data_IF_881850150525
#
_entry.id   IF_881850150525
#
_cell.length_a   1.000
_cell.length_b   1.000
_cell.length_c   1.000
_cell.angle_alpha   90.00
_cell.angle_beta   90.00
_cell.angle_gamma   90.00
#
_symmetry.space_group_name_H-M   'P 1'
#
loop_
_entity.id
_entity.type
_entity.pdbx_description
1 polymer ?
#
# COMPACT_ATOMS: atom_id res chain seq x y z
N UNK A 1 -19.01 -13.61 -5.26
CA UNK A 1 -18.01 -14.38 -3.96
C UNK A 1 -16.90 -13.60 -3.46
N UNK A 2 -17.24 -12.88 -2.52
CA UNK A 2 -15.61 -11.79 -2.40
C UNK A 2 -14.81 -12.15 -1.22
N UNK A 3 -13.82 -12.75 -1.92
CA UNK A 3 -12.81 -13.54 -1.41
C UNK A 3 -11.88 -12.38 -1.03
N UNK A 4 -12.17 -11.47 0.59
CA UNK A 4 -11.22 -10.99 1.50
C UNK A 4 -10.04 -12.22 2.02
N UNK A 5 -9.64 -12.65 2.30
CA UNK A 5 -8.21 -13.83 2.82
C UNK A 5 -8.02 -13.64 4.39
N UNK A 6 -8.95 -13.57 5.20
CA UNK A 6 -8.89 -13.10 6.71
C UNK A 6 -7.17 -13.71 6.78
N UNK A 7 -6.83 -13.19 7.14
CA UNK A 7 -5.20 -13.22 7.94
C UNK A 7 -5.06 -13.23 9.28
N UNK A 8 -5.05 -14.30 10.02
CA UNK A 8 -5.09 -14.09 11.45
C UNK A 8 -3.71 -14.36 12.28
N UNK A 9 -4.31 -12.96 12.79
CA UNK A 9 -2.71 -12.49 13.35
C UNK A 9 -2.44 -13.04 14.83
N UNK A 10 -1.84 -14.48 15.04
CA UNK A 10 -1.63 -15.01 16.29
C UNK A 10 -0.31 -13.75 16.70
N UNK A 11 -0.48 -12.76 17.09
CA UNK A 11 0.83 -12.51 18.08
C UNK A 11 1.45 -13.51 19.11
N UNK A 12 2.51 -14.21 18.92
CA UNK A 12 2.74 -15.36 19.81
C UNK A 12 4.20 -13.83 20.26
N UNK A 13 3.96 -13.64 21.53
CA UNK A 13 4.98 -13.34 22.03
C UNK A 13 6.39 -13.69 22.43
N UNK A 14 7.85 -14.14 21.86
CA UNK A 14 8.81 -14.24 21.74
C UNK A 14 9.53 -13.08 22.81
N UNK A 15 10.09 -13.47 24.29
CA UNK A 15 10.35 -12.71 25.13
C UNK A 15 11.74 -13.28 24.76
N UNK A 16 12.82 -12.64 24.33
CA UNK A 16 14.12 -12.51 23.86
C UNK A 16 14.78 -11.90 25.33
N UNK A 17 15.66 -12.69 25.87
CA UNK A 17 16.76 -12.37 26.76
C UNK A 17 17.50 -10.76 26.36
N UNK A 18 17.55 -10.19 27.57
CA UNK A 18 18.60 -8.74 27.52
C UNK A 18 19.91 -9.03 27.62
N UNK A 19 20.01 -8.59 25.78
CA UNK A 19 21.57 -8.68 25.09
C UNK A 19 21.70 -7.25 25.35
N UNK A 20 23.04 -7.05 25.83
CA UNK A 20 24.51 -6.30 26.42
C UNK A 20 24.14 -4.71 25.10
N UNK A 21 24.22 -3.74 25.54
CA UNK A 21 25.11 -2.64 24.85
C UNK A 21 25.47 -2.39 23.68
N UNK A 22 24.89 -2.64 22.49
CA UNK A 22 25.09 -1.86 21.70
C UNK A 22 24.77 -0.39 21.32
N UNK A 23 25.44 0.52 21.16
CA UNK A 23 25.12 1.82 20.79
C UNK A 23 25.11 1.96 19.00
N UNK A 24 23.93 1.37 19.00
CA UNK A 24 23.19 1.49 17.73
C UNK A 24 22.88 3.33 17.15
N UNK A 25 24.27 3.67 17.01
CA UNK A 25 24.20 4.82 16.68
C UNK A 25 23.27 5.13 14.92
N UNK A 26 21.72 5.21 15.47
CA UNK A 26 21.11 5.69 14.32
C UNK A 26 21.70 7.09 13.57
N UNK A 27 21.23 6.48 12.00
CA UNK A 27 21.79 7.48 11.22
C UNK A 27 20.95 8.78 11.34
N UNK A 28 21.40 9.78 12.05
CA UNK A 28 20.35 10.74 12.25
C UNK A 28 20.55 11.91 11.12
N UNK A 29 19.79 11.53 9.54
CA UNK A 29 19.59 12.32 8.85
C UNK A 29 18.54 12.62 9.56
N UNK A 30 17.65 14.43 9.94
CA UNK A 30 16.98 14.93 9.97
C UNK A 30 16.24 15.32 8.37
N UNK A 31 15.52 14.37 7.98
CA UNK A 31 15.16 14.30 6.55
C UNK A 31 13.36 14.86 6.89
N UNK A 32 13.44 16.10 5.88
CA UNK A 32 12.17 16.99 6.17
C UNK A 32 11.05 16.24 5.99
N UNK A 33 10.11 16.06 6.50
CA UNK A 33 8.76 15.39 6.34
C UNK A 33 7.63 15.86 5.42
N UNK A 34 7.75 17.64 5.46
CA UNK A 34 7.17 17.93 3.96
C UNK A 34 7.75 17.97 2.82
N UNK A 35 9.32 17.48 2.50
CA UNK A 35 9.93 17.12 1.29
C UNK A 35 8.60 17.15 0.27
N UNK A 36 8.44 16.12 0.30
CA UNK A 36 7.11 15.77 -0.54
C UNK A 36 5.66 16.40 -1.05
N UNK A 37 5.42 16.63 0.25
CA UNK A 37 3.98 17.62 0.35
C UNK A 37 4.23 18.91 -0.29
N UNK A 38 2.71 18.77 -0.98
CA UNK A 38 2.34 19.71 -1.80
C UNK A 38 0.77 20.17 -1.55
N UNK A 39 0.76 21.32 -1.34
CA UNK A 39 -0.44 22.01 -0.96
C UNK A 39 -1.16 22.57 -2.18
N UNK A 40 -2.67 21.88 -2.42
CA UNK A 40 -3.21 22.42 -4.05
C UNK A 40 -4.82 22.98 -3.38
N UNK A 41 -5.26 24.36 -3.52
CA UNK A 41 -6.49 24.78 -3.06
C UNK A 41 -7.30 23.88 -3.50
N UNK A 42 -8.61 23.37 -3.13
CA UNK A 42 -9.96 23.13 -3.47
C UNK A 42 -10.87 23.93 -3.94
N UNK A 43 -10.99 24.31 -5.22
CA UNK A 43 -11.76 24.55 -6.22
C UNK A 43 -13.48 25.25 -5.53
N UNK A 44 -13.37 24.40 -4.71
CA UNK A 44 -14.96 24.10 -4.75
C UNK A 44 -15.46 24.68 -2.97
N UNK A 45 -14.51 24.47 -2.09
CA UNK A 45 -14.21 24.89 -0.59
C UNK A 45 -13.26 26.10 -0.47
N UNK A 46 -12.51 25.77 -1.46
CA UNK A 46 -11.28 27.24 -0.89
C UNK A 46 -10.72 26.93 -0.29
N UNK A 47 -10.43 25.21 0.39
CA UNK A 47 -9.24 24.48 1.47
C UNK A 47 -8.54 24.19 1.01
N UNK A 48 -6.85 24.35 1.71
CA UNK A 48 -5.61 23.96 1.20
C UNK A 48 -6.28 22.27 1.49
N UNK A 49 -5.86 21.78 0.68
CA UNK A 49 -5.53 19.86 0.18
C UNK A 49 -4.02 19.79 0.40
N UNK A 50 -3.55 18.74 1.25
CA UNK A 50 -2.15 18.53 1.11
C UNK A 50 -2.41 17.67 0.43
N UNK A 51 -1.38 17.09 -0.22
CA UNK A 51 -0.83 15.89 -1.21
C UNK A 51 0.62 15.59 -0.90
N UNK A 52 0.59 13.91 -0.61
CA UNK A 52 2.30 13.54 -1.09
C UNK A 52 2.60 13.49 -2.25
N UNK A 53 3.32 14.20 -2.79
CA UNK A 53 3.82 13.77 -4.30
C UNK A 53 5.07 13.13 -4.88
N UNK A 54 5.10 11.55 -4.92
CA UNK A 54 6.22 10.90 -4.93
C UNK A 54 6.86 10.82 -6.35
N UNK A 55 8.13 11.81 -6.62
CA UNK A 55 8.62 11.64 -8.06
C UNK A 55 9.17 10.29 -8.13
N UNK A 56 9.33 9.66 -6.99
CA UNK A 56 10.03 8.12 -7.83
C UNK A 56 9.09 7.22 -8.39
N UNK A 57 7.93 7.61 -8.47
CA UNK A 57 6.61 6.24 -9.26
C UNK A 57 7.57 5.97 -10.42
N UNK A 58 7.98 7.62 -11.05
CA UNK A 58 7.98 8.27 -12.61
C UNK A 58 9.72 7.52 -12.92
N UNK A 59 10.44 8.17 -12.08
CA UNK A 59 11.77 8.04 -12.19
C UNK A 59 12.26 6.44 -12.20
N UNK A 60 11.39 5.76 -11.95
CA UNK A 60 11.11 4.40 -11.44
C UNK A 60 10.48 3.37 -12.37
N UNK A 61 9.85 3.95 -13.41
CA UNK A 61 9.30 3.52 -13.86
C UNK A 61 7.69 2.29 -13.62
N UNK A 62 7.30 2.76 -12.79
CA UNK A 62 6.17 2.52 -11.36
C UNK A 62 4.90 2.21 -12.74
N UNK A 63 5.01 3.59 -13.16
CA UNK A 63 4.14 3.82 -14.47
C UNK A 63 3.74 2.72 -15.12
N UNK A 64 4.56 2.25 -15.93
CA UNK A 64 4.67 1.26 -16.77
C UNK A 64 4.55 -0.24 -16.43
N UNK A 65 4.91 -0.40 -14.95
CA UNK A 65 4.85 -2.06 -15.13
C UNK A 65 3.28 -2.44 -15.09
N UNK A 66 3.52 -4.18 -15.94
CA UNK A 66 2.15 -4.72 -15.84
C UNK A 66 0.90 -4.58 -14.94
N UNK A 67 1.88 -5.44 -13.65
CA UNK A 67 0.92 -5.47 -12.47
C UNK A 67 0.20 -3.66 -11.73
N UNK A 68 1.05 -2.70 -12.32
CA UNK A 68 0.39 -1.39 -11.99
C UNK A 68 -0.69 -1.08 -12.59
N UNK A 69 -0.21 -1.29 -13.78
CA UNK A 69 -1.16 -0.99 -15.31
C UNK A 69 -2.78 -1.66 -14.71
N UNK A 70 -2.28 -3.05 -14.10
CA UNK A 70 -3.49 -4.11 -14.18
C UNK A 70 -4.51 -3.48 -12.90
N UNK A 71 -3.82 -2.83 -12.01
CA UNK A 71 -4.57 -2.68 -10.87
C UNK A 71 -5.21 -0.98 -10.79
N UNK A 72 -4.58 -0.40 -11.79
CA UNK A 72 -5.31 0.92 -12.52
C UNK A 72 -6.30 0.88 -13.16
N UNK A 73 -6.42 -0.35 -13.95
CA UNK A 73 -7.75 -0.81 -14.42
C UNK A 73 -8.54 -1.12 -13.86
N UNK A 74 -8.32 -1.98 -12.55
CA UNK A 74 -9.42 -2.63 -11.89
C UNK A 74 -9.83 -1.45 -11.27
N UNK A 75 -9.62 -0.73 -10.58
CA UNK A 75 -9.52 0.54 -9.56
C UNK A 75 -10.75 1.25 -10.55
N UNK A 76 -11.12 1.32 -11.81
CA UNK A 76 -11.63 2.30 -12.90
C UNK A 76 -12.11 1.09 -13.17
N UNK A 77 -12.46 0.11 -13.02
CA UNK A 77 -13.48 -0.76 -13.99
C UNK A 77 -14.57 -1.64 -12.90
N UNK A 78 -15.95 -0.69 -13.35
CA UNK A 78 -17.03 -1.14 -12.94
C UNK A 78 -17.31 -2.24 -12.47
N UNK A 79 -18.04 -2.66 -11.38
CA UNK A 79 -18.52 -3.97 -9.98
C UNK A 79 -18.66 -5.23 -11.01
N UNK A 80 -19.40 -4.77 -12.29
CA UNK A 80 -20.58 -5.71 -13.15
C UNK A 80 -19.37 -6.47 -14.12
N UNK A 81 -18.24 -5.90 -14.15
CA UNK A 81 -16.89 -6.51 -15.36
C UNK A 81 -15.84 -6.77 -14.31
N UNK A 82 -15.16 -8.02 -15.54
CA UNK A 82 -14.14 -8.58 -14.49
C UNK A 82 -13.12 -9.05 -15.45
N UNK A 83 -11.69 -8.94 -15.16
CA UNK A 83 -10.76 -9.34 -16.40
C UNK A 83 -10.43 -10.41 -16.10
N UNK A 84 -9.86 -11.58 -17.10
CA UNK A 84 -9.00 -12.63 -16.95
C UNK A 84 -7.79 -12.25 -16.88
N UNK A 85 -6.82 -12.47 -16.27
CA UNK A 85 -5.59 -12.59 -16.56
C UNK A 85 -4.49 -13.78 -15.43
N UNK A 86 -3.50 -13.19 -16.13
CA UNK A 86 -2.13 -14.21 -15.49
C UNK A 86 -1.55 -13.74 -13.83
N UNK A 87 -1.69 -14.48 -13.08
CA UNK A 87 -0.91 -14.31 -11.82
C UNK A 87 0.02 -13.55 -11.81
N UNK A 88 0.96 -13.80 -12.10
CA UNK A 88 2.53 -13.44 -12.18
C UNK A 88 2.71 -12.12 -12.88
N UNK A 89 2.13 -11.90 -13.81
CA UNK A 89 2.79 -10.89 -15.08
C UNK A 89 1.68 -9.91 -14.72
N UNK A 90 0.22 -10.43 -14.45
CA UNK A 90 -1.40 -9.50 -14.36
C UNK A 90 -1.50 -9.27 -15.73
N UNK A 91 -0.69 -9.87 -17.00
CA UNK A 91 -1.07 -9.79 -18.21
C UNK A 91 -2.79 -10.22 -18.09
N UNK A 92 -3.42 -8.79 -19.07
CA UNK A 92 -5.17 -9.08 -19.18
C UNK A 92 -4.69 -10.17 -20.73
N UNK A 93 -6.01 -11.06 -20.35
CA UNK A 93 -6.22 -12.24 -21.33
C UNK A 93 -7.57 -11.28 -22.18
N UNK A 94 -8.42 -11.48 -21.04
CA UNK A 94 -9.62 -10.75 -21.63
C UNK A 94 -10.70 -9.94 -20.44
N UNK A 95 -11.78 -9.33 -21.04
CA UNK A 95 -13.00 -8.89 -20.38
C UNK A 95 -14.41 -9.28 -20.31
N UNK A 96 -14.91 -9.85 -18.95
CA UNK A 96 -16.30 -10.20 -19.48
C UNK A 96 -17.44 -9.43 -18.29
N UNK A 97 -18.71 -9.83 -18.59
CA UNK A 97 -19.26 -9.12 -17.62
C UNK A 97 -19.96 -10.16 -16.52
N UNK A 98 -20.05 -10.06 -15.37
CA UNK A 98 -19.97 -11.26 -14.09
C UNK A 98 -20.95 -12.10 -14.30
N UNK A 99 -22.21 -11.13 -14.34
CA UNK A 99 -23.51 -12.39 -14.80
C UNK A 99 -23.39 -13.43 -15.91
N UNK A 100 -22.88 -12.64 -17.22
CA UNK A 100 -22.15 -13.86 -18.38
C UNK A 100 -21.54 -15.34 -18.00
N UNK A 101 -20.43 -14.26 -16.68
CA UNK A 101 -19.63 -15.57 -16.40
C UNK A 101 -20.22 -16.43 -15.75
N UNK A 102 -20.91 -15.92 -14.29
CA UNK A 102 -21.54 -16.69 -13.55
C UNK A 102 -22.58 -18.00 -14.39
N UNK A 103 -23.59 -17.40 -14.83
CA UNK A 103 -23.98 -18.16 -15.47
C UNK A 103 -23.73 -19.23 -16.60
N UNK A 104 -22.59 -19.23 -16.55
CA UNK A 104 -21.60 -20.63 -17.27
C UNK A 104 -21.33 -22.11 -15.84
N UNK A 105 -22.25 -22.68 -16.48
CA UNK A 105 -21.39 -24.11 -15.89
C UNK A 105 -19.82 -24.77 -15.69
N UNK A 106 -19.36 -25.56 -15.15
CA UNK A 106 -18.26 -25.53 -14.77
C UNK A 106 -17.36 -26.20 -15.91
N UNK A 107 -17.89 -27.11 -16.89
CA UNK A 107 -17.50 -27.38 -18.33
C UNK A 107 -17.44 -25.90 -19.08
N UNK A 108 -18.15 -25.33 -19.16
CA UNK A 108 -18.23 -23.64 -20.29
C UNK A 108 -16.83 -23.03 -19.70
N UNK A 109 -16.93 -23.15 -18.55
CA UNK A 109 -15.68 -22.05 -17.60
C UNK A 109 -14.57 -23.11 -17.77
N UNK A 110 -14.58 -24.12 -17.82
CA UNK A 110 -13.00 -24.84 -18.08
C UNK A 110 -12.70 -24.77 -19.74
N UNK A 111 -13.59 -25.10 -20.65
CA UNK A 111 -13.23 -24.62 -21.74
C UNK A 111 -13.05 -23.14 -22.59
N UNK A 112 -13.77 -21.86 -21.70
CA UNK A 112 -13.47 -20.66 -21.70
C UNK A 112 -12.11 -20.33 -21.30
N UNK A 113 -11.34 -21.12 -20.38
CA UNK A 113 -10.18 -20.94 -20.11
C UNK A 113 -9.00 -21.41 -20.70
N UNK A 114 -9.10 -22.51 -21.62
CA UNK A 114 -8.65 -23.48 -22.10
C UNK A 114 -8.79 -22.65 -23.44
N UNK A 115 -9.64 -22.58 -24.25
CA UNK A 115 -9.70 -21.34 -25.30
C UNK A 115 -8.38 -20.25 -25.14
N UNK A 116 -8.71 -19.14 -23.84
CA UNK A 116 -7.77 -18.21 -23.33
C UNK A 116 -6.36 -18.76 -23.20
N UNK A 117 -6.12 -20.18 -22.67
CA UNK A 117 -4.61 -20.61 -23.02
C UNK A 117 -3.96 -20.73 -24.20
N UNK A 118 -5.26 -21.60 -25.59
CA UNK A 118 -4.44 -21.42 -26.96
C UNK A 118 -4.37 -20.46 -27.60
N UNK A 119 -5.19 -19.62 -26.97
CA UNK A 119 -5.22 -17.96 -27.56
C UNK A 119 -4.04 -17.03 -27.53
N UNK A 120 -3.31 -17.22 -26.39
CA UNK A 120 -2.35 -16.60 -25.73
C UNK A 120 -1.08 -17.40 -25.54
N UNK A 121 -0.92 -18.76 -26.03
CA UNK A 121 -0.08 -20.04 -25.91
C UNK A 121 0.73 -20.09 -24.74
N UNK A 122 -0.27 -19.89 -23.70
CA UNK A 122 0.20 -20.46 -22.48
C UNK A 122 -0.16 -21.41 -22.17
N UNK A 123 0.83 -22.28 -20.99
CA UNK A 123 1.15 -23.77 -20.56
C UNK A 123 -0.53 -24.17 -20.30
N UNK A 124 -0.77 -25.95 -20.55
CA UNK A 124 -2.08 -25.91 -20.02
C UNK A 124 -2.07 -25.97 -18.90
N UNK A 125 -0.99 -25.88 -17.89
CA UNK A 125 -1.63 -25.54 -16.28
C UNK A 125 -0.93 -24.03 -15.98
N UNK A 126 -1.33 -23.50 -16.76
CA UNK A 126 -0.87 -21.83 -16.73
C UNK A 126 -2.33 -21.66 -15.48
N UNK A 127 -2.21 -20.99 -14.82
CA UNK A 127 -3.29 -20.82 -13.82
C UNK A 127 -4.24 -18.91 -14.32
N UNK A 128 -4.83 -19.23 -14.48
CA UNK A 128 -5.90 -17.86 -15.23
C UNK A 128 -6.67 -17.39 -14.01
N UNK A 129 -6.65 -16.44 -13.65
CA UNK A 129 -7.21 -15.37 -12.59
C UNK A 129 -8.86 -14.89 -12.95
N UNK A 130 -9.39 -14.51 -12.32
CA UNK A 130 -10.60 -13.51 -12.78
C UNK A 130 -10.71 -13.17 -11.42
N UNK A 131 -10.65 -11.18 -11.95
CA UNK A 131 -10.50 -10.24 -11.21
C UNK A 131 -11.41 -9.03 -11.32
N UNK A 132 -12.23 -8.78 -10.04
CA UNK A 132 -13.22 -8.14 -10.84
C UNK A 132 -13.59 -6.79 -10.65
N UNK A 133 -13.94 -5.32 -10.99
CA UNK A 133 -14.14 -4.41 -11.35
C UNK A 133 -13.87 -3.92 -9.54
N UNK A 134 -13.58 -2.54 -9.26
CA UNK A 134 -13.43 -2.41 -8.32
C UNK A 134 -13.89 -1.01 -8.06
N UNK A 135 -14.27 -0.03 -9.17
CA UNK A 135 -14.63 1.46 -9.08
C UNK A 135 -15.26 1.71 -8.17
N UNK A 136 -16.57 1.14 -7.40
CA UNK A 136 -17.06 1.38 -6.12
C UNK A 136 -16.69 1.69 -5.22
N UNK A 137 -15.58 0.92 -4.88
CA UNK A 137 -14.35 1.17 -3.75
C UNK A 137 -13.19 1.99 -3.65
N UNK A 138 -13.23 1.83 -4.76
CA UNK A 138 -12.04 2.99 -5.15
C UNK A 138 -12.35 5.02 -5.50
N UNK A 139 -12.85 5.31 -5.05
CA UNK A 139 -13.43 6.64 -4.96
C UNK A 139 -12.66 8.00 -3.92
N UNK A 140 -11.37 8.05 -5.15
CA UNK A 140 -10.26 9.21 -4.52
C UNK A 140 -10.64 10.20 -4.52
N UNK A 141 -11.53 10.74 -4.82
CA UNK A 141 -11.92 12.09 -4.64
C UNK A 141 -12.74 12.00 -2.90
N UNK A 142 -13.58 11.07 -2.83
CA UNK A 142 -13.83 11.01 -1.12
C UNK A 142 -12.99 10.97 -0.03
N UNK A 143 -11.80 9.89 -0.62
CA UNK A 143 -10.47 9.65 -0.13
C UNK A 143 -9.31 10.91 0.26
N UNK A 144 -9.40 12.17 -1.23
CA UNK A 144 -8.75 12.58 -0.87
C UNK A 144 -8.93 14.03 0.43
N UNK A 145 -10.47 13.95 0.40
CA UNK A 145 -11.34 14.42 2.03
C UNK A 145 -10.35 14.59 3.58
N UNK A 146 -9.78 13.21 3.13
CA UNK A 146 -9.08 13.17 4.96
C UNK A 146 -7.28 12.91 4.44
N UNK A 147 -6.67 13.32 3.43
CA UNK A 147 -5.49 13.09 2.96
C UNK A 147 -4.75 14.47 3.89
N UNK A 148 -5.45 15.76 3.82
CA UNK A 148 -4.58 16.59 4.52
C UNK A 148 -4.71 16.49 5.72
N UNK A 149 -5.70 16.13 6.03
CA UNK A 149 -6.08 16.13 7.91
C UNK A 149 -4.65 14.59 8.29
N UNK A 150 -4.89 13.47 7.52
CA UNK A 150 -3.78 12.11 7.70
C UNK A 150 -2.08 12.31 7.99
N UNK A 151 -1.82 13.31 6.54
CA UNK A 151 -0.71 14.34 5.92
C UNK A 151 -0.41 15.03 7.51
N UNK A 152 -0.87 15.91 8.48
CA UNK A 152 -0.71 16.51 9.33
C UNK A 152 -0.51 15.41 10.34
N UNK A 153 -1.57 14.90 10.82
CA UNK A 153 -1.25 13.97 11.73
C UNK A 153 0.24 12.63 12.04
N UNK A 154 0.65 12.49 11.10
CA UNK A 154 1.46 11.92 10.49
C UNK A 154 2.82 12.56 10.81
N UNK A 155 2.89 13.63 10.28
CA UNK A 155 4.02 14.95 10.85
C UNK A 155 4.27 14.88 11.99
N UNK A 156 2.80 15.34 12.86
CA UNK A 156 2.80 15.75 14.36
C UNK A 156 3.29 14.03 15.09
N UNK A 157 3.15 12.97 14.87
CA UNK A 157 3.88 12.17 15.32
C UNK A 157 5.08 12.17 14.95
N UNK A 158 5.83 12.83 13.97
CA UNK A 158 7.34 12.26 13.47
C UNK A 158 7.33 11.10 12.65
N UNK A 159 6.84 10.48 11.68
CA UNK A 159 6.45 9.93 10.70
C UNK A 159 5.89 10.45 9.26
N UNK A 160 6.71 9.90 8.36
CA UNK A 160 6.53 10.06 6.99
C UNK A 160 5.04 9.89 6.60
N UNK A 161 4.59 11.80 5.73
CA UNK A 161 3.10 11.32 5.74
C UNK A 161 2.96 10.80 4.33
N UNK A 162 3.76 10.42 3.72
CA UNK A 162 3.33 9.85 2.32
C UNK A 162 2.40 7.78 3.16
N UNK A 163 3.07 7.06 4.07
CA UNK A 163 2.29 6.50 4.54
C UNK A 163 0.67 6.68 4.77
N UNK A 164 0.58 7.53 5.69
CA UNK A 164 -0.68 8.13 5.61
C UNK A 164 -1.60 8.23 4.15
N UNK A 165 -0.99 8.64 3.37
CA UNK A 165 -1.82 8.98 1.84
C UNK A 165 -1.63 7.43 1.42
N UNK A 166 -0.83 6.42 1.36
CA UNK A 166 -0.63 5.22 0.83
C UNK A 166 -1.65 4.53 1.41
N UNK A 167 -1.93 4.72 3.02
CA UNK A 167 -2.73 3.56 3.58
C UNK A 167 -4.40 4.12 3.29
N UNK A 168 -4.49 5.21 3.21
CA UNK A 168 -6.09 6.54 3.03
C UNK A 168 -6.75 6.17 1.41
N UNK A 169 -5.52 5.37 0.52
CA UNK A 169 -5.87 5.21 -0.44
C UNK A 169 -6.53 4.22 -0.81
N UNK A 170 -5.83 3.09 0.18
CA UNK A 170 -5.92 1.25 -0.05
C UNK A 170 -7.11 0.80 0.69
N UNK A 171 -7.15 1.49 2.05
CA UNK A 171 -7.82 1.14 3.02
C UNK A 171 -9.23 0.92 2.90
N UNK A 172 -9.62 2.46 3.11
CA UNK A 172 -10.91 2.75 3.11
C UNK A 172 -11.46 4.10 2.29
N UNK A 173 -10.77 3.77 1.20
CA UNK A 173 -11.16 5.20 0.04
C UNK A 173 -12.36 5.81 0.50
N UNK A 174 -13.31 5.22 0.21
CA UNK A 174 -14.75 5.70 -0.26
C UNK A 174 -15.32 5.60 1.51
N UNK A 175 -15.26 4.26 2.18
CA UNK A 175 -15.89 4.86 3.64
C UNK A 175 -15.38 3.45 4.69
N UNK A 176 -15.57 3.67 5.92
CA UNK A 176 -15.34 3.00 6.88
C UNK A 176 -16.15 1.92 7.10
N UNK A 177 -15.34 0.90 7.04
CA UNK A 177 -15.56 -0.45 6.75
C UNK A 177 -15.12 -1.48 8.02
N UNK A 178 -15.57 -2.54 8.11
CA UNK A 178 -14.62 -3.47 9.03
C UNK A 178 -14.61 -4.71 8.29
N UNK A 179 -13.25 -5.22 8.07
CA UNK A 179 -12.74 -6.04 7.38
C UNK A 179 -13.44 -7.64 7.77
N UNK A 180 -13.07 -8.40 6.92
CA UNK A 180 -13.11 -10.15 7.41
C UNK A 180 -12.55 -10.45 8.61
N UNK A 181 -11.25 -9.83 8.63
CA UNK A 181 -10.43 -10.47 9.49
C UNK A 181 -10.83 -9.54 10.84
N UNK A 182 -11.40 -8.25 10.97
CA UNK A 182 -12.08 -7.27 11.94
C UNK A 182 -10.90 -5.71 12.33
N UNK A 183 -10.12 -5.82 10.63
CA UNK A 183 -9.53 -4.48 10.88
C UNK A 183 -10.69 -3.55 10.99
N UNK A 184 -10.27 -2.46 11.07
CA UNK A 184 -11.40 -1.12 11.05
C UNK A 184 -10.98 -0.04 11.08
N UNK A 185 -11.71 0.82 10.98
CA UNK A 185 -11.40 2.32 10.47
C UNK A 185 -10.83 2.97 9.51
N UNK A 186 -10.33 4.65 9.48
CA UNK A 186 -9.71 4.57 8.15
C UNK A 186 -8.52 4.23 7.92
N UNK A 187 -7.25 3.72 8.54
CA UNK A 187 -6.38 2.89 8.61
C UNK A 187 -6.50 1.54 8.83
N UNK A 188 -7.70 0.79 8.82
CA UNK A 188 -7.73 -0.61 9.08
C UNK A 188 -6.90 -1.25 10.03
N UNK A 189 -7.01 -0.58 11.58
CA UNK A 189 -6.35 -1.53 12.51
C UNK A 189 -6.85 -2.34 13.27
N UNK A 190 -6.12 -3.52 13.61
CA UNK A 190 -6.51 -4.44 14.33
C UNK A 190 -6.66 -4.08 15.26
N UNK A 191 -7.73 -4.84 16.53
CA UNK A 191 -8.13 -4.15 17.59
C UNK A 191 -7.42 -4.33 18.58
N UNK A 192 -6.06 -5.46 18.64
CA UNK A 192 -5.08 -5.64 19.40
C UNK A 192 -3.93 -4.49 19.20
N UNK A 193 -3.76 -4.49 17.75
CA UNK A 193 -2.67 -3.27 17.89
C UNK A 193 -3.58 -1.92 17.86
N UNK A 194 -4.55 -1.77 18.05
CA UNK A 194 -5.44 0.00 18.02
C UNK A 194 -5.24 -0.13 19.70
N UNK A 195 -5.20 -1.30 20.47
CA UNK A 195 -5.25 -1.18 21.97
C UNK A 195 -3.79 -1.39 22.31
N UNK A 196 -2.77 -1.55 21.69
CA UNK A 196 -1.33 -1.41 22.44
C UNK A 196 -0.99 0.17 21.84
N UNK A 197 -1.63 1.01 21.19
CA UNK A 197 -1.52 2.20 21.34
C UNK A 197 -2.46 3.00 21.94
N UNK A 198 -3.47 2.61 22.91
CA UNK A 198 -3.88 3.21 23.97
C UNK A 198 -5.83 3.58 22.91
N UNK A 199 -6.03 2.63 22.01
CA UNK A 199 -7.50 3.10 21.74
C UNK A 199 -8.32 2.17 22.73
N UNK A 200 -9.45 2.65 23.03
CA UNK A 200 -10.30 1.97 23.69
C UNK A 200 -10.95 1.07 22.19
N UNK A 201 -11.29 0.01 22.75
CA UNK A 201 -11.77 -0.97 21.68
C UNK A 201 -12.92 -2.18 22.40
N UNK A 202 -13.66 -2.05 23.10
CA UNK A 202 -14.63 -2.56 23.40
C UNK A 202 -16.15 -3.18 22.61
N UNK A 203 -17.13 -3.74 23.17
CA UNK A 203 -18.36 -3.33 23.16
C UNK A 203 -19.43 -2.65 22.87
N UNK A 204 -18.76 -1.68 23.35
CA UNK A 204 -19.77 -0.02 23.85
C UNK A 204 -18.69 1.28 22.88
N UNK A 205 -16.80 1.22 22.96
CA UNK A 205 -16.48 1.91 22.42
C UNK A 205 -15.59 1.38 21.08
N UNK A 206 -15.43 2.12 20.15
CA UNK A 206 -14.61 1.15 19.21
C UNK A 206 -13.66 2.77 18.46
N UNK A 207 -13.00 3.08 19.07
CA UNK A 207 -11.85 4.16 18.87
C UNK A 207 -11.36 4.37 17.63
N UNK A 208 -11.19 2.93 17.18
CA UNK A 208 -10.88 3.08 15.69
C UNK A 208 -11.59 3.62 14.39
N UNK A 209 -12.80 4.37 14.69
CA UNK A 209 -14.02 4.56 13.99
C UNK A 209 -13.21 6.46 14.40
N UNK A 210 -12.67 6.80 15.16
CA UNK A 210 -12.42 8.59 15.31
C UNK A 210 -10.78 8.43 14.64
N UNK A 211 -11.31 9.60 13.58
CA UNK A 211 -9.93 9.25 12.64
C UNK A 211 -8.28 9.93 13.05
N UNK A 212 -8.58 10.76 14.22
CA UNK A 212 -7.53 11.30 15.06
C UNK A 212 -6.85 9.99 15.69
N UNK A 213 -7.78 9.48 16.02
CA UNK A 213 -6.63 8.48 17.52
C UNK A 213 -6.30 7.24 16.35
N UNK A 214 -7.34 6.84 14.94
CA UNK A 214 -6.90 5.69 14.28
C UNK A 214 -5.63 5.99 13.76
N UNK A 215 -5.40 7.51 13.09
CA UNK A 215 -4.11 8.15 12.74
C UNK A 215 -3.18 7.73 13.53
N UNK A 216 -3.29 8.36 15.02
CA UNK A 216 -2.58 8.32 16.06
C UNK A 216 -1.49 6.87 16.47
N UNK A 217 -2.46 6.07 16.05
CA UNK A 217 -2.15 4.36 16.04
C UNK A 217 -2.11 3.89 15.52
N UNK A 218 -2.14 3.96 13.92
CA UNK A 218 -1.51 3.96 12.99
C UNK A 218 -0.08 4.36 12.36
N UNK A 219 0.13 5.83 12.58
CA UNK A 219 1.66 6.56 12.90
C UNK A 219 2.22 6.20 13.93
N UNK A 220 1.77 5.65 15.13
CA UNK A 220 2.77 4.95 15.90
C UNK A 220 2.92 3.01 15.86
N UNK A 221 2.19 2.73 15.37
CA UNK A 221 2.45 1.57 14.85
C UNK A 221 3.72 1.44 13.48
N UNK A 222 3.89 2.37 12.42
CA UNK A 222 4.83 2.40 11.77
C UNK A 222 6.19 2.48 12.29
N UNK A 223 6.19 3.71 12.70
CA UNK A 223 7.38 4.31 13.57
C UNK A 223 7.69 3.40 14.74
N UNK A 224 7.23 2.99 15.70
CA UNK A 224 7.61 1.86 16.48
C UNK A 224 7.96 0.65 16.22
N UNK A 225 7.48 0.12 15.44
CA UNK A 225 7.05 -1.57 14.99
C UNK A 225 7.38 -1.56 13.67
N UNK A 226 6.72 -1.29 12.36
CA UNK A 226 7.03 -1.12 11.04
C UNK A 226 8.30 -1.19 10.18
N UNK A 227 8.56 0.44 10.75
CA UNK A 227 10.45 0.75 10.75
C UNK A 227 11.40 -0.08 10.78
N UNK A 228 11.30 -0.10 12.84
CA UNK A 228 12.42 -0.39 13.23
C UNK A 228 12.46 -2.29 12.79
N UNK A 229 11.28 -2.98 12.50
CA UNK A 229 11.28 -4.14 12.19
C UNK A 229 11.69 -4.56 10.77
N UNK A 230 11.86 -3.29 10.00
CA UNK A 230 12.04 -3.54 8.90
C UNK A 230 13.53 -3.07 8.25
N UNK A 231 14.40 -2.08 8.92
CA UNK A 231 15.91 -2.19 9.22
C UNK A 231 15.98 -3.75 9.80
N UNK A 232 15.56 -4.15 10.82
CA UNK A 232 16.25 -5.11 11.56
C UNK A 232 16.41 -6.67 10.45
N UNK A 233 15.28 -6.74 9.40
CA UNK A 233 15.60 -7.56 8.22
C UNK A 233 16.54 -7.45 7.62
N UNK A 234 16.39 -6.25 6.83
CA UNK A 234 17.50 -5.32 6.04
C UNK A 234 19.09 -5.80 6.74
N UNK A 235 19.11 -5.31 7.81
CA UNK A 235 20.44 -5.44 8.48
C UNK A 235 21.17 -7.15 8.68
N UNK A 236 19.97 -8.05 8.79
CA UNK A 236 19.79 -9.29 8.90
C UNK A 236 20.22 -10.10 7.56
N UNK A 237 19.80 -9.27 6.80
CA UNK A 237 20.46 -9.32 5.12
C UNK A 237 22.00 -8.60 4.69
N UNK A 238 22.38 -8.42 5.85
CA UNK A 238 23.43 -7.43 4.88
C UNK A 238 23.02 -6.45 4.44
N UNK A 239 21.67 -5.76 4.15
CA UNK A 239 21.40 -4.21 3.11
C UNK A 239 21.48 -3.16 3.86
N UNK A 240 22.45 -2.51 3.96
CA UNK A 240 23.00 -1.08 4.24
C UNK A 240 22.74 0.14 3.19
N UNK A 241 23.31 1.50 3.22
CA UNK A 241 23.27 2.51 2.58
C UNK A 241 22.05 2.74 2.08
N UNK A 242 20.83 2.36 2.68
CA UNK A 242 19.74 2.76 1.95
C UNK A 242 19.22 4.06 2.70
N UNK A 243 18.31 4.58 1.71
CA UNK A 243 17.56 5.99 2.78
C UNK A 243 16.04 5.83 2.73
N UNK A 244 15.58 6.34 4.01
CA UNK A 244 14.57 5.49 4.07
C UNK A 244 12.80 6.02 3.36
N UNK A 245 13.07 7.32 2.75
CA UNK A 245 12.45 7.75 1.90
C UNK A 245 12.19 7.38 0.51
N UNK A 246 13.49 6.27 0.34
CA UNK A 246 13.67 5.91 -1.09
C UNK A 246 11.80 4.92 -1.11
N UNK A 247 11.29 4.86 -2.35
CA UNK A 247 10.13 4.36 -2.69
C UNK A 247 9.77 2.50 -2.15
N UNK A 248 10.81 1.99 -2.57
CA UNK A 248 11.02 0.51 -2.39
C UNK A 248 11.01 0.56 -0.93
N UNK A 249 11.77 1.18 -0.07
CA UNK A 249 11.93 1.28 1.50
C UNK A 249 10.49 1.28 2.01
N UNK A 250 9.87 1.98 1.77
CA UNK A 250 7.96 3.20 1.81
C UNK A 250 7.19 2.01 1.62
N UNK A 251 7.77 1.02 0.53
CA UNK A 251 6.87 -0.12 -0.15
C UNK A 251 6.90 -1.61 0.90
N UNK A 252 8.21 -1.68 1.40
CA UNK A 252 8.55 -2.59 2.25
C UNK A 252 8.08 -2.44 3.39
N UNK A 253 8.27 -1.22 4.23
CA UNK A 253 7.21 -1.13 5.09
C UNK A 253 6.03 -1.33 4.88
N UNK A 254 4.93 -0.70 3.83
CA UNK A 254 3.59 -1.02 3.85
C UNK A 254 3.31 -2.50 3.62
N UNK A 255 4.60 -3.33 3.36
CA UNK A 255 4.07 -4.87 3.29
C UNK A 255 4.09 -5.41 4.88
N UNK A 256 5.01 -4.66 5.80
CA UNK A 256 4.81 -4.72 7.13
C UNK A 256 3.95 -4.39 7.87
N UNK A 257 3.04 -3.05 7.54
CA UNK A 257 2.06 -2.72 8.23
C UNK A 257 0.63 -3.95 7.67
N UNK A 258 0.92 -4.17 6.96
CA UNK A 258 -0.62 -4.90 6.05
C UNK A 258 -0.01 -6.61 6.57
N UNK A 259 1.15 -7.14 5.97
CA UNK A 259 1.16 -8.39 6.52
C UNK A 259 2.00 -8.83 7.86
N UNK A 260 2.28 -7.81 8.93
CA UNK A 260 3.10 -7.92 9.54
C UNK A 260 4.66 -8.24 9.44
N UNK A 261 5.65 -7.81 9.61
CA UNK A 261 7.21 -8.19 9.72
C UNK A 261 7.36 -9.06 9.77
N UNK A 262 7.60 -9.82 10.48
CA UNK A 262 7.83 -11.41 10.28
C UNK A 262 7.15 -12.38 9.27
N UNK A 263 6.12 -12.37 8.47
CA UNK A 263 5.68 -12.84 7.30
C UNK A 263 6.59 -12.40 6.02
N UNK A 264 6.61 -10.24 5.87
CA UNK A 264 7.57 -10.27 5.28
C UNK A 264 9.13 -10.45 5.55
N UNK A 265 9.46 -10.74 6.66
CA UNK A 265 10.58 -11.70 7.09
C UNK A 265 10.96 -13.09 6.41
N UNK A 266 9.86 -13.70 6.28
CA UNK A 266 9.93 -14.83 5.98
C UNK A 266 9.86 -15.14 4.02
N UNK A 267 9.24 -14.09 3.72
CA UNK A 267 9.18 -14.01 2.51
C UNK A 267 10.46 -14.05 1.97
N UNK A 268 10.93 -12.41 2.29
CA UNK A 268 12.55 -12.07 2.06
C UNK A 268 13.60 -13.49 2.29
N UNK A 269 13.35 -13.91 2.78
CA UNK A 269 14.88 -14.99 3.14
C UNK A 269 14.60 -16.41 2.50
N UNK A 270 13.33 -16.58 1.83
CA UNK A 270 13.13 -17.14 0.70
C UNK A 270 13.86 -17.13 -0.54
N UNK A 271 14.10 -15.75 -0.93
CA UNK A 271 14.79 -15.37 -1.68
C UNK A 271 16.39 -14.75 -1.89
N UNK A 272 16.46 -14.11 -0.53
CA UNK A 272 17.53 -13.50 0.17
C UNK A 272 18.17 -12.63 -0.63
N UNK A 273 18.06 -11.21 -1.01
CA UNK A 273 17.72 -9.77 -1.80
C UNK A 273 19.52 -9.85 -1.07
N UNK A 274 20.25 -8.99 -2.27
CA UNK A 274 22.03 -8.48 -1.88
C UNK A 274 21.96 -6.57 -1.91
N UNK A 275 20.47 -6.42 -2.23
CA UNK A 275 20.33 -5.03 -2.64
C UNK A 275 19.04 -4.60 -1.97
N UNK A 276 18.81 -3.31 -1.77
CA UNK A 276 17.45 -2.30 -1.10
C UNK A 276 16.98 -1.91 -2.37
N UNK A 277 16.51 -2.13 -3.77
CA UNK A 277 15.56 -1.33 -4.63
C UNK A 277 14.22 -2.36 -5.03
N UNK A 278 13.93 -1.52 -6.04
CA UNK A 278 12.90 -2.12 -6.61
C UNK A 278 12.49 -3.56 -7.04
N UNK A 279 13.82 -4.28 -7.25
CA UNK A 279 13.63 -5.43 -7.85
C UNK A 279 13.69 -6.06 -6.58
N UNK A 280 13.98 -5.97 -5.09
CA UNK A 280 13.32 -6.50 -4.11
C UNK A 280 11.87 -6.72 -3.98
N UNK A 281 11.04 -5.30 -4.49
CA UNK A 281 10.01 -5.37 -4.37
C UNK A 281 8.99 -6.14 -5.60
N UNK A 282 9.79 -6.06 -6.55
CA UNK A 282 9.37 -6.72 -7.63
C UNK A 282 9.33 -8.82 -7.28
N UNK A 283 10.39 -8.67 -6.62
CA UNK A 283 10.75 -10.38 -6.14
C UNK A 283 9.60 -10.74 -5.34
N UNK A 284 9.38 -9.79 -4.46
CA UNK A 284 8.40 -10.01 -3.30
C UNK A 284 7.21 -10.25 -4.03
N UNK A 285 6.68 -9.24 -4.93
CA UNK A 285 5.46 -9.82 -5.48
C UNK A 285 5.03 -11.10 -5.71
N UNK A 286 6.25 -11.78 -6.56
CA UNK A 286 6.33 -13.28 -7.00
C UNK A 286 6.29 -13.99 -5.54
N UNK A 287 6.91 -13.55 -4.94
CA UNK A 287 7.54 -14.84 -3.64
C UNK A 287 5.86 -15.32 -2.70
N UNK A 288 5.97 -16.64 -2.70
CA UNK A 288 4.55 -17.29 -1.90
C UNK A 288 5.14 -17.77 -0.51
N UNK A 289 4.49 -17.62 0.13
CA UNK A 289 5.01 -18.64 2.29
C UNK A 289 3.59 -18.81 2.47
N UNK A 290 3.28 -19.81 3.51
CA UNK A 290 2.20 -19.94 3.88
C UNK A 290 1.32 -18.86 4.32
N UNK A 291 1.99 -17.27 4.88
CA UNK A 291 0.91 -16.47 4.84
C UNK A 291 1.27 -15.60 4.40
N UNK A 292 2.47 -15.49 3.30
CA UNK A 292 2.62 -14.15 2.62
C UNK A 292 2.15 -14.89 1.19
N UNK A 293 0.55 -14.86 1.08
CA UNK A 293 0.08 -15.13 -0.51
C UNK A 293 -0.31 -13.29 -1.06
N UNK A 294 -1.91 -13.84 -2.00
CA UNK A 294 -2.12 -12.56 -3.04
C UNK A 294 -2.27 -11.36 -2.37
N UNK A 295 -2.91 -11.25 -1.77
CA UNK A 295 -3.43 -10.33 -0.25
C UNK A 295 -2.04 -9.17 -0.65
N UNK A 296 -1.22 -10.11 -0.09
CA UNK A 296 -0.31 -9.68 0.41
C UNK A 296 0.99 -9.56 -0.42
N UNK A 297 1.09 -9.83 -1.57
CA UNK A 297 2.08 -9.96 -3.01
C UNK A 297 1.29 -8.42 -3.36
N UNK A 298 -0.30 -8.76 -3.65
CA UNK A 298 -0.73 -6.81 -4.30
C UNK A 298 -0.47 -5.66 -3.41
N UNK A 299 -0.60 -6.01 -2.11
CA UNK A 299 -1.05 -4.70 -1.47
C UNK A 299 0.31 -3.63 -1.90
N UNK A 300 1.68 -3.88 -2.21
CA UNK A 300 2.14 -2.64 -2.46
C UNK A 300 2.23 -2.37 -4.43
N UNK A 301 1.60 -2.92 -5.12
CA UNK A 301 1.33 -3.00 -6.11
C UNK A 301 0.14 -1.89 -5.94
N UNK A 302 -0.80 -2.28 -5.42
CA UNK A 302 -2.38 -1.72 -5.25
C UNK A 302 -1.77 -0.25 -4.27
N UNK A 303 -0.86 0.01 -3.70
CA UNK A 303 -0.57 1.45 -3.70
C UNK A 303 -0.03 2.11 -4.67
N UNK A 304 0.92 1.77 -5.47
CA UNK A 304 1.94 2.18 -6.72
C UNK A 304 0.54 2.71 -7.49
N UNK A 305 -0.51 1.50 -7.75
CA UNK A 305 -1.70 2.11 -8.64
C UNK A 305 -2.59 2.72 -8.16
N UNK A 306 -2.65 2.86 -6.75
CA UNK A 306 -3.57 3.89 -6.17
C UNK A 306 -2.80 5.70 -6.59
N UNK A 307 -1.54 5.51 -6.00
CA UNK A 307 -0.75 7.05 -6.10
C UNK A 307 -0.72 7.72 -7.62
N UNK A 308 -0.75 6.85 -8.63
CA UNK A 308 -0.67 7.26 -9.97
C UNK A 308 -1.98 7.59 -10.06
N UNK A 309 -2.75 7.05 -9.98
CA UNK A 309 -4.49 7.60 -10.04
C UNK A 309 -5.15 8.82 -9.53
N UNK A 310 -4.31 8.79 -8.49
CA UNK A 310 -4.54 10.23 -7.53
C UNK A 310 -4.16 11.22 -7.97
N UNK A 311 -2.40 10.91 -8.78
CA UNK A 311 -1.54 12.25 -9.32
C UNK A 311 -2.11 12.25 -10.65
N UNK A 312 -2.67 11.36 -11.71
CA UNK A 312 -4.07 11.41 -12.68
C UNK A 312 -4.85 12.73 -12.49
N UNK A 313 -5.91 12.22 -11.39
CA UNK A 313 -7.14 12.68 -11.24
C UNK A 313 -6.84 14.14 -10.37
N UNK A 314 -6.03 14.14 -9.90
CA UNK A 314 -5.44 15.90 -9.62
C UNK A 314 -4.41 16.79 -10.41
N UNK A 315 -3.88 15.89 -10.97
CA UNK A 315 -3.25 16.71 -12.60
C UNK A 315 -1.76 17.16 -12.15
N UNK A 316 -1.36 16.15 -10.55
CA UNK A 316 -0.35 16.48 -10.38
C UNK A 316 0.81 15.53 -11.30
N UNK A 317 1.67 16.48 -11.92
CA UNK A 317 2.74 15.89 -13.00
C UNK A 317 3.70 16.52 -12.37
N UNK A 318 5.22 15.54 -13.29
CA UNK A 318 6.10 15.83 -12.58
C UNK A 318 6.84 17.26 -12.81
N UNK A 319 6.25 18.10 -14.14
CA UNK A 319 6.55 19.11 -15.07
C UNK A 319 5.93 20.29 -14.38
N UNK A 320 5.24 19.93 -13.12
CA UNK A 320 4.22 21.44 -12.61
C UNK A 320 4.83 21.99 -11.47
N UNK A 321 5.86 20.88 -11.14
CA UNK A 321 6.67 21.20 -9.58
C UNK A 321 8.01 21.38 -9.77
N UNK A 322 7.98 22.45 -10.86
CA UNK A 322 9.08 23.38 -11.04
C UNK A 322 8.48 24.83 -10.23
N UNK A 323 8.60 24.18 -9.05
CA UNK A 323 8.77 25.75 -8.36
C UNK A 323 9.96 26.57 -8.13
N UNK A 324 9.61 27.79 -8.97
CA UNK A 324 10.85 28.34 -9.03
C UNK A 324 11.24 29.01 -7.17
N UNK A 325 12.39 28.64 -7.24
CA UNK A 325 12.98 29.26 -6.10
C UNK A 325 12.59 30.24 -5.68
N UNK A 326 12.21 30.79 -4.69
CA UNK A 326 11.77 31.56 -4.02
C UNK A 326 13.31 32.68 -3.81
N UNK A 327 12.80 33.60 -4.32
CA UNK A 327 14.08 34.46 -4.06
C UNK A 327 14.49 35.16 -3.19
N UNK A 328 15.08 35.09 -2.75
CA UNK A 328 15.77 35.86 -1.54
C UNK A 328 16.32 37.26 -1.93
N UNK A 329 15.00 38.07 -2.21
CA UNK A 329 14.84 39.22 -2.29
C UNK A 329 14.41 40.13 -1.06
N UNK A 330 15.01 40.71 -0.37
CA UNK A 330 14.59 41.85 0.71
C UNK A 330 15.32 41.73 2.27
N UNK A 331 16.72 41.71 2.57
CA UNK A 331 17.52 42.27 3.25
C UNK A 331 18.34 43.12 3.20
N UNK A 332 17.94 44.31 2.30
CA UNK A 332 18.88 44.81 2.72
C UNK A 332 18.12 46.69 2.39
N UNK A 333 17.05 46.96 3.33
CA UNK A 333 17.11 48.63 3.95
C UNK A 333 16.74 48.75 4.83
#
# INVERSE_FOLDING_TARGET
>A
MQFFISILFTLKFITLPPDSNATVVAPTTSFDLRQDVISVPNFKTQEQMDFVFNTQVYQLGCDTMPNVIFWRRIMKLHKDSALFNTPADRNILSKTHINQWEGKDIAQKSCFKDSLRDCYCLDDSAKILLTNGKSFFYDFEKASANFHRGINDFIANGVDPWYAQAILMIESPNKLQKSNAGAYGSFQLMKDVARLFGLKVNKHIDERANFDRSAYAASSLIKKICIPKTRQILDSLGITGYQENELWFRLLVMHSYHAGAGNVRKALFTFRPTAGDMNLIYTLWHTETKQFRSASQNYSQLVLAALLEVNEKFKMAPHQLIIEPKSKESALR
#
